data_IF_841517985064
#
_entry.id   IF_841517985064
#
_cell.length_a   1.000
_cell.length_b   1.000
_cell.length_c   1.000
_cell.angle_alpha   90.00
_cell.angle_beta   90.00
_cell.angle_gamma   90.00
#
_symmetry.space_group_name_H-M   'P 1'
#
loop_
_entity.id
_entity.type
_entity.pdbx_description
1 polymer ?
#
# COMPACT_ATOMS: atom_id res chain seq x y z
N UNK A 1 -22.08 25.24 11.36
CA UNK A 1 -21.90 24.18 12.13
C UNK A 1 -21.72 23.08 10.86
N UNK A 2 -20.68 22.47 11.00
CA UNK A 2 -20.13 21.04 9.79
C UNK A 2 -21.49 20.24 9.44
N UNK A 3 -21.49 19.66 8.45
CA UNK A 3 -22.80 19.13 8.17
C UNK A 3 -22.83 17.62 8.59
N UNK A 4 -21.51 16.81 9.16
CA UNK A 4 -21.70 15.65 9.76
C UNK A 4 -22.18 16.07 11.10
N UNK A 5 -21.52 16.98 12.05
CA UNK A 5 -21.42 17.53 13.13
C UNK A 5 -23.48 17.72 13.48
N UNK A 6 -24.03 18.52 12.32
CA UNK A 6 -25.24 19.28 12.37
C UNK A 6 -26.21 18.18 11.96
N UNK A 7 -25.80 16.66 11.14
CA UNK A 7 -26.62 15.57 11.30
C UNK A 7 -26.86 14.81 12.27
N UNK A 8 -25.18 14.73 13.08
CA UNK A 8 -25.45 13.55 14.23
C UNK A 8 -26.18 14.14 15.25
N UNK A 9 -26.00 15.33 15.69
CA UNK A 9 -26.70 16.12 16.68
C UNK A 9 -28.17 16.47 16.30
N UNK A 10 -28.42 16.25 15.22
CA UNK A 10 -30.66 16.29 14.71
C UNK A 10 -30.60 15.00 14.66
N UNK A 11 -29.75 13.90 14.69
CA UNK A 11 -30.36 12.44 14.81
C UNK A 11 -29.93 11.80 16.43
N UNK A 12 -29.31 12.01 16.90
CA UNK A 12 -29.07 11.55 18.47
C UNK A 12 -29.21 12.18 19.53
N UNK A 13 -29.25 13.84 19.33
CA UNK A 13 -29.55 14.89 20.75
C UNK A 13 -31.20 15.42 19.96
N UNK A 14 -32.25 15.03 20.49
CA UNK A 14 -33.60 15.48 20.51
C UNK A 14 -33.84 16.09 21.62
N UNK A 15 -33.08 17.41 21.82
CA UNK A 15 -33.46 18.41 23.28
C UNK A 15 -32.99 19.80 22.57
N UNK A 16 -33.27 21.04 23.26
CA UNK A 16 -33.23 22.27 23.24
C UNK A 16 -31.81 22.32 23.88
N UNK A 17 -30.85 22.00 22.72
CA UNK A 17 -29.40 22.67 23.18
C UNK A 17 -29.13 24.06 22.92
N UNK A 18 -29.66 25.01 23.30
CA UNK A 18 -29.32 26.26 23.02
C UNK A 18 -29.23 27.14 24.69
N UNK A 19 -29.43 26.36 25.75
CA UNK A 19 -29.00 26.91 27.13
C UNK A 19 -28.04 26.46 27.80
N UNK A 20 -26.95 25.91 27.82
CA UNK A 20 -25.80 25.69 28.25
C UNK A 20 -25.01 25.92 27.54
N UNK A 21 -23.94 27.22 27.63
CA UNK A 21 -22.74 27.72 27.28
C UNK A 21 -21.49 26.83 27.15
N UNK A 22 -21.38 26.01 28.02
CA UNK A 22 -20.36 25.23 28.37
C UNK A 22 -20.42 23.70 27.25
N UNK A 23 -21.86 23.51 26.58
CA UNK A 23 -22.39 22.45 25.97
C UNK A 23 -21.44 23.55 24.68
N UNK A 24 -22.66 24.62 24.13
CA UNK A 24 -22.21 25.49 23.09
C UNK A 24 -20.53 25.69 22.75
N UNK A 25 -19.99 25.84 23.61
CA UNK A 25 -17.57 26.13 22.98
C UNK A 25 -17.99 24.98 22.89
N UNK A 26 -18.08 23.34 23.40
CA UNK A 26 -17.59 22.48 22.95
C UNK A 26 -17.87 21.95 21.61
N UNK A 27 -19.33 22.53 21.27
CA UNK A 27 -19.81 21.78 20.26
C UNK A 27 -19.03 22.51 19.36
N UNK A 28 -18.68 24.10 19.31
CA UNK A 28 -18.00 25.15 18.69
C UNK A 28 -16.74 24.68 18.07
N UNK A 29 -15.76 23.81 18.75
CA UNK A 29 -14.63 23.55 19.39
C UNK A 29 -14.41 22.22 18.60
N UNK A 30 -15.56 21.36 18.53
CA UNK A 30 -15.51 20.07 17.92
C UNK A 30 -15.98 20.48 16.46
N UNK A 31 -16.73 21.12 16.25
CA UNK A 31 -17.31 22.06 14.57
C UNK A 31 -16.10 22.15 14.30
N UNK A 32 -15.31 23.11 14.73
CA UNK A 32 -13.66 23.58 14.10
C UNK A 32 -12.36 22.82 13.74
N UNK A 33 -12.69 21.39 15.08
CA UNK A 33 -11.80 20.54 14.67
C UNK A 33 -12.05 19.55 13.29
N UNK A 34 -13.55 19.39 13.28
CA UNK A 34 -14.08 18.41 11.62
C UNK A 34 -13.28 19.59 10.44
N UNK A 35 -13.95 20.87 10.41
CA UNK A 35 -13.78 21.47 9.56
C UNK A 35 -12.23 21.81 8.93
N UNK A 36 -11.17 21.77 10.16
CA UNK A 36 -9.92 21.39 9.92
C UNK A 36 -9.12 20.09 9.41
N UNK A 37 -10.16 18.90 9.75
CA UNK A 37 -9.78 17.55 9.42
C UNK A 37 -10.43 17.85 7.98
N UNK A 38 -11.38 18.09 7.40
CA UNK A 38 -11.67 17.59 6.51
C UNK A 38 -10.95 18.62 5.12
N UNK A 39 -10.37 20.15 5.83
CA UNK A 39 -9.25 20.60 4.83
C UNK A 39 -8.20 20.21 4.53
N UNK A 40 -7.44 19.33 5.53
CA UNK A 40 -6.67 18.97 5.74
C UNK A 40 -5.96 17.11 5.15
N UNK A 41 -7.56 16.78 5.17
CA UNK A 41 -7.78 15.71 4.64
C UNK A 41 -7.84 15.91 3.18
N UNK A 42 -8.63 16.82 2.11
CA UNK A 42 -8.65 17.15 1.30
C UNK A 42 -7.33 17.37 0.73
N UNK A 43 -6.62 18.03 1.54
CA UNK A 43 -5.14 18.76 1.04
C UNK A 43 -4.29 16.68 1.13
N UNK A 44 -4.35 16.36 1.89
CA UNK A 44 -3.57 14.97 1.92
C UNK A 44 -4.18 13.95 0.50
N UNK A 45 -5.29 14.12 0.74
CA UNK A 45 -5.97 13.63 -1.03
C UNK A 45 -5.28 14.15 -1.96
N UNK A 46 -5.40 15.50 -2.57
CA UNK A 46 -4.91 15.85 -3.39
C UNK A 46 -3.16 15.83 -3.69
N UNK A 47 -2.67 15.96 -2.42
CA UNK A 47 -1.06 15.76 -2.60
C UNK A 47 -0.75 14.12 -2.77
N UNK A 48 -1.55 13.22 -2.46
CA UNK A 48 -1.64 11.77 -2.71
C UNK A 48 -2.07 11.73 -4.23
N UNK A 49 -2.88 12.41 -4.66
CA UNK A 49 -3.06 12.14 -6.07
C UNK A 49 -2.30 12.47 -7.13
N UNK A 50 -2.19 13.05 -6.73
CA UNK A 50 -1.14 14.42 -6.98
C UNK A 50 0.76 13.59 -7.59
N UNK A 51 1.24 12.99 -6.24
CA UNK A 51 2.22 12.67 -6.15
C UNK A 51 2.32 11.17 -6.96
N UNK A 52 0.68 10.29 -6.81
CA UNK A 52 0.37 9.17 -7.54
C UNK A 52 0.31 9.13 -8.95
N UNK A 53 0.06 10.10 -9.57
CA UNK A 53 0.00 10.52 -10.68
C UNK A 53 1.51 10.56 -11.23
N UNK A 54 2.25 11.81 -10.86
CA UNK A 54 3.75 11.71 -10.97
C UNK A 54 4.42 10.65 -10.85
N UNK A 55 4.25 10.04 -10.08
CA UNK A 55 4.90 8.71 -9.70
C UNK A 55 4.21 8.07 -10.92
N UNK A 56 3.19 7.90 -11.48
CA UNK A 56 3.32 6.66 -13.06
C UNK A 56 3.63 7.24 -13.40
N UNK A 57 3.50 8.68 -14.05
CA UNK A 57 4.37 9.67 -15.42
C UNK A 57 5.48 9.11 -15.13
N UNK A 58 6.35 9.62 -13.77
CA UNK A 58 7.75 9.13 -13.89
C UNK A 58 7.90 7.78 -13.99
N UNK A 59 7.20 6.77 -13.38
CA UNK A 59 7.79 4.96 -13.55
C UNK A 59 7.38 5.04 -15.15
N UNK A 60 6.34 5.36 -16.06
CA UNK A 60 6.05 5.57 -17.57
C UNK A 60 6.98 5.69 -18.46
N UNK A 61 7.76 7.18 -17.86
CA UNK A 61 8.82 7.44 -18.34
C UNK A 61 10.27 6.83 -18.30
N UNK A 62 11.16 6.03 -17.57
CA UNK A 62 11.71 5.33 -17.00
C UNK A 62 11.54 4.21 -17.87
N UNK A 63 10.05 3.27 -17.74
CA UNK A 63 9.98 2.09 -18.94
C UNK A 63 9.90 2.78 -20.39
N UNK A 64 9.82 3.89 -20.68
CA UNK A 64 9.80 4.06 -22.33
C UNK A 64 11.88 4.51 -22.59
N UNK A 65 12.38 5.16 -21.54
CA UNK A 65 13.54 4.52 -21.29
C UNK A 65 14.14 3.16 -21.24
N UNK A 66 13.95 2.84 -20.12
CA UNK A 66 14.68 1.20 -20.56
C UNK A 66 14.40 1.04 -21.68
N UNK A 67 13.29 0.37 -22.48
CA UNK A 67 12.99 0.18 -23.98
C UNK A 67 13.69 0.85 -24.79
N UNK A 68 13.82 2.53 -24.83
CA UNK A 68 15.20 2.67 -25.76
C UNK A 68 16.45 2.55 -25.21
N UNK A 69 16.81 2.27 -24.30
CA UNK A 69 18.01 1.54 -23.96
C UNK A 69 18.55 0.84 -24.64
N UNK A 70 17.75 -0.70 -24.19
CA UNK A 70 17.11 -1.97 -24.97
C UNK A 70 17.64 -1.98 -26.19
N UNK A 71 17.09 -1.12 -26.76
CA UNK A 71 16.74 -0.54 -28.72
C UNK A 71 17.74 -0.62 -29.26
N UNK A 72 19.23 0.68 -28.28
CA UNK A 72 19.95 0.85 -28.67
C UNK A 72 21.35 -0.28 -28.39
N UNK A 73 20.97 -1.04 -27.51
CA UNK A 73 22.03 -1.90 -26.70
C UNK A 73 22.14 -3.08 -28.16
N UNK A 74 20.59 -3.19 -28.38
CA UNK A 74 20.79 -4.89 -29.41
C UNK A 74 21.29 -3.70 -30.82
N UNK A 75 21.38 -2.53 -31.15
CA UNK A 75 21.60 -2.03 -32.36
C UNK A 75 22.86 -2.01 -32.26
N UNK A 76 23.78 -2.26 -31.01
CA UNK A 76 25.00 -1.93 -30.76
C UNK A 76 25.38 -3.17 -30.97
N UNK A 77 24.55 -4.71 -30.41
CA UNK A 77 25.13 -5.77 -30.50
C UNK A 77 24.91 -6.26 -31.87
N UNK A 78 24.28 -5.94 -32.70
CA UNK A 78 23.88 -6.06 -34.34
C UNK A 78 25.18 -5.45 -35.16
N UNK A 79 25.99 -4.27 -34.65
CA UNK A 79 27.21 -3.69 -35.46
C UNK A 79 28.02 -4.61 -34.77
N UNK A 80 28.01 -5.27 -33.52
CA UNK A 80 29.54 -5.72 -33.25
C UNK A 80 29.28 -6.86 -34.24
N UNK A 81 27.92 -7.53 -34.24
CA UNK A 81 27.90 -9.09 -34.54
C UNK A 81 28.53 -8.85 -36.38
N UNK A 82 27.83 -7.95 -36.88
CA UNK A 82 28.21 -7.06 -38.07
C UNK A 82 29.24 -7.03 -38.39
N UNK A 83 30.49 -6.45 -37.50
CA UNK A 83 32.01 -6.05 -37.25
C UNK A 83 32.69 -7.60 -37.08
N UNK A 84 32.27 -8.67 -36.58
CA UNK A 84 32.99 -9.91 -36.47
C UNK A 84 32.86 -10.82 -37.66
N UNK A 85 31.73 -10.35 -38.02
CA UNK A 85 31.47 -11.71 -39.77
C UNK A 85 32.26 -10.73 -41.09
N UNK A 86 32.32 -9.74 -40.94
CA UNK A 86 33.51 -9.11 -42.03
C UNK A 86 34.79 -9.41 -41.41
N UNK A 87 35.34 -9.11 -40.06
CA UNK A 87 36.73 -9.64 -39.98
C UNK A 87 37.05 -10.94 -40.25
N UNK A 88 35.73 -12.36 -40.10
CA UNK A 88 35.81 -13.41 -40.41
C UNK A 88 36.14 -13.34 -41.93
N UNK A 89 35.90 -12.83 -42.58
CA UNK A 89 35.32 -12.90 -43.82
C UNK A 89 36.63 -12.41 -44.57
N UNK A 90 37.67 -11.65 -44.10
CA UNK A 90 38.68 -11.10 -44.67
C UNK A 90 39.84 -12.21 -43.78
N UNK A 91 39.70 -12.77 -43.38
CA UNK A 91 40.91 -13.81 -43.51
C UNK A 91 40.59 -15.02 -44.27
N UNK A 92 40.14 -15.15 -45.30
CA UNK A 92 39.37 -15.45 -46.56
C UNK A 92 39.58 -15.10 -47.95
N UNK A 93 40.76 -14.78 -48.28
CA UNK A 93 40.75 -14.17 -49.68
C UNK A 93 40.00 -13.99 -50.83
N UNK A 94 39.62 -13.07 -50.98
CA UNK A 94 39.88 -12.07 -52.56
C UNK A 94 39.59 -10.99 -52.95
N UNK A 95 40.68 -10.35 -53.79
CA UNK A 95 40.81 -9.20 -53.60
C UNK A 95 39.78 -8.83 -55.20
N UNK A 96 38.78 -8.67 -55.07
CA UNK A 96 37.68 -7.71 -56.11
C UNK A 96 36.21 -7.75 -56.06
N UNK A 97 35.66 -6.80 -54.75
CA UNK A 97 34.56 -6.71 -54.90
C UNK A 97 34.50 -4.97 -53.87
N UNK A 98 33.97 -4.16 -54.39
CA UNK A 98 33.63 -2.64 -53.90
C UNK A 98 32.50 -2.67 -53.31
N UNK A 99 32.56 -3.54 -51.81
CA UNK A 99 32.35 -2.71 -50.75
C UNK A 99 33.12 -2.70 -49.91
N UNK A 100 33.53 -0.96 -50.26
CA UNK A 100 34.37 -0.14 -49.26
C UNK A 100 34.26 -0.38 -47.95
N UNK A 101 34.39 -1.39 -46.70
CA UNK A 101 33.78 -1.09 -45.10
C UNK A 101 34.20 0.13 -44.90
N UNK A 102 33.21 0.90 -44.90
CA UNK A 102 33.19 2.33 -44.70
C UNK A 102 33.80 2.50 -42.93
N UNK A 103 34.60 2.18 -42.12
CA UNK A 103 34.86 1.98 -40.94
C UNK A 103 34.96 3.40 -40.64
N UNK A 104 34.95 4.67 -41.15
CA UNK A 104 34.78 5.59 -40.64
C UNK A 104 33.18 6.11 -40.24
N UNK A 105 32.37 5.74 -41.14
CA UNK A 105 30.65 5.86 -40.74
C UNK A 105 30.77 5.21 -39.60
N UNK A 106 30.99 3.83 -39.17
CA UNK A 106 30.90 2.52 -38.87
C UNK A 106 31.30 3.47 -37.11
N UNK A 107 32.69 4.23 -37.01
CA UNK A 107 32.99 4.77 -36.04
C UNK A 107 32.40 6.38 -35.70
N UNK A 108 31.62 6.60 -36.64
CA UNK A 108 30.98 8.03 -36.38
C UNK A 108 29.88 7.29 -35.68
N UNK A 109 28.93 6.31 -36.33
CA UNK A 109 27.70 5.80 -35.73
C UNK A 109 28.23 5.14 -34.00
N UNK A 110 28.63 4.66 -33.77
CA UNK A 110 29.23 4.10 -32.82
C UNK A 110 29.55 5.40 -31.65
N UNK A 111 30.08 6.06 -32.34
CA UNK A 111 30.24 7.43 -31.25
C UNK A 111 28.93 8.35 -31.26
N UNK A 112 28.36 8.08 -32.28
CA UNK A 112 27.08 9.05 -31.82
C UNK A 112 26.26 8.06 -30.93
N UNK A 113 26.48 7.08 -31.15
CA UNK A 113 25.22 6.02 -30.07
C UNK A 113 26.00 6.15 -28.12
N UNK A 114 27.57 5.87 -28.40
CA UNK A 114 28.03 6.40 -27.19
C UNK A 114 27.63 7.70 -26.69
N UNK A 115 27.59 8.76 -27.33
CA UNK A 115 27.50 10.24 -26.97
C UNK A 115 25.83 9.89 -26.16
N UNK A 116 24.59 9.14 -27.27
CA UNK A 116 22.88 8.79 -26.84
C UNK A 116 23.16 8.19 -25.49
N UNK A 117 23.99 6.90 -25.37
CA UNK A 117 23.76 6.36 -24.12
C UNK A 117 24.17 7.17 -22.72
N UNK A 118 25.47 7.97 -23.16
CA UNK A 118 25.97 9.00 -22.03
C UNK A 118 25.03 9.72 -21.71
N UNK A 119 24.08 10.54 -22.22
CA UNK A 119 23.36 11.55 -22.41
C UNK A 119 22.05 10.86 -21.45
N UNK A 120 21.36 9.45 -21.88
CA UNK A 120 20.18 8.42 -21.38
C UNK A 120 20.74 8.03 -20.12
N UNK A 121 21.83 8.09 -19.52
CA UNK A 121 22.52 7.60 -18.32
C UNK A 121 22.14 8.65 -17.38
N UNK A 122 22.50 10.07 -17.92
CA UNK A 122 22.70 11.51 -17.23
C UNK A 122 21.31 11.63 -17.21
N UNK A 123 20.21 11.58 -17.69
CA UNK A 123 19.10 12.19 -17.66
C UNK A 123 18.49 11.06 -16.13
N UNK A 124 18.48 10.08 -16.45
CA UNK A 124 17.76 8.74 -15.64
C UNK A 124 18.36 9.50 -14.16
N UNK A 125 19.59 9.10 -14.20
CA UNK A 125 20.25 9.72 -13.02
C UNK A 125 19.29 10.80 -12.09
N UNK A 126 19.57 11.94 -13.38
CA UNK A 126 18.19 12.90 -12.95
C UNK A 126 16.76 12.83 -12.19
N UNK A 127 16.74 11.74 -13.31
CA UNK A 127 15.03 11.75 -12.92
C UNK A 127 14.70 10.93 -11.29
N UNK A 128 16.26 10.07 -11.18
CA UNK A 128 16.26 9.08 -9.87
C UNK A 128 16.11 10.15 -8.75
N UNK A 129 16.88 10.90 -9.27
CA UNK A 129 17.35 12.05 -7.96
C UNK A 129 15.90 12.79 -7.32
N UNK A 130 15.23 13.29 -8.75
CA UNK A 130 14.20 14.33 -8.80
C UNK A 130 12.99 13.66 -7.95
N UNK A 131 12.41 11.93 -8.93
CA UNK A 131 11.87 11.21 -7.44
C UNK A 131 12.26 10.89 -6.47
N UNK A 132 13.22 10.65 -5.92
CA UNK A 132 13.90 10.34 -4.79
C UNK A 132 12.99 11.79 -3.49
N UNK A 133 13.71 12.85 -4.57
CA UNK A 133 13.36 14.30 -3.54
C UNK A 133 12.06 14.54 -3.09
N UNK A 134 10.91 14.11 -4.38
CA UNK A 134 9.59 14.23 -4.13
C UNK A 134 9.08 12.60 -3.46
N UNK A 135 9.50 11.43 -3.44
CA UNK A 135 9.21 10.95 -2.19
C UNK A 135 9.53 11.12 -1.11
N UNK A 136 10.90 11.44 -0.72
CA UNK A 136 11.30 12.51 0.72
C UNK A 136 10.39 13.20 0.80
N UNK A 137 9.92 14.40 0.44
CA UNK A 137 9.16 15.57 0.24
C UNK A 137 7.64 15.09 0.59
N UNK A 138 6.99 13.58 0.03
CA UNK A 138 5.99 13.38 0.46
C UNK A 138 5.56 12.67 1.89
N UNK A 139 6.54 12.03 1.89
CA UNK A 139 7.09 11.48 3.08
C UNK A 139 7.11 11.97 4.54
N UNK A 140 7.39 13.47 4.49
CA UNK A 140 8.18 14.56 5.39
C UNK A 140 6.20 15.30 5.61
N UNK A 141 5.50 15.52 4.14
CA UNK A 141 4.44 15.95 4.90
C UNK A 141 3.44 14.94 5.03
N UNK A 142 3.74 13.85 5.04
CA UNK A 142 2.77 12.57 5.55
C UNK A 142 2.45 12.75 6.78
N UNK A 143 4.32 12.67 7.46
CA UNK A 143 4.58 12.79 8.44
C UNK A 143 3.62 13.93 9.41
N UNK A 144 4.15 15.42 8.82
CA UNK A 144 3.47 16.78 9.43
C UNK A 144 2.22 16.75 9.77
N UNK A 145 1.49 15.68 8.34
CA UNK A 145 0.01 16.26 8.21
C UNK A 145 -0.40 15.20 9.59
N UNK A 146 -0.06 14.19 9.89
CA UNK A 146 -0.46 13.09 10.81
C UNK A 146 -0.43 13.56 11.86
N UNK A 147 1.06 13.80 12.43
CA UNK A 147 1.09 14.18 13.82
C UNK A 147 -0.13 15.71 13.98
N UNK A 148 -0.43 16.46 12.93
CA UNK A 148 -1.46 17.40 13.18
C UNK A 148 -2.53 17.39 13.37
N UNK A 149 -3.05 15.85 13.08
CA UNK A 149 -4.05 15.54 12.99
C UNK A 149 -4.37 14.76 13.88
N UNK A 150 -3.75 13.77 14.30
CA UNK A 150 -3.44 13.43 15.83
C UNK A 150 -3.86 14.13 17.61
N UNK A 151 -2.71 15.30 17.30
CA UNK A 151 -2.88 15.73 18.32
C UNK A 151 -4.52 16.49 18.81
N UNK A 152 -5.26 16.96 17.90
CA UNK A 152 -6.46 17.38 17.83
C UNK A 152 -7.58 16.03 18.79
N UNK A 153 -7.43 15.04 17.98
CA UNK A 153 -8.11 13.99 18.01
C UNK A 153 -7.66 13.14 19.41
N UNK A 154 -6.56 13.60 19.51
CA UNK A 154 -6.01 12.69 21.38
C UNK A 154 -6.80 13.59 22.31
N UNK A 155 -7.07 15.02 21.94
CA UNK A 155 -7.66 15.78 22.65
C UNK A 155 -8.85 15.97 22.99
N UNK A 156 -9.78 15.76 21.79
CA UNK A 156 -10.76 15.01 21.97
C UNK A 156 -11.02 14.13 22.65
N UNK A 157 -10.70 12.97 22.15
CA UNK A 157 -10.49 11.66 23.33
C UNK A 157 -10.95 11.83 24.35
N UNK A 158 -9.48 12.89 25.14
CA UNK A 158 -9.12 12.41 26.07
C UNK A 158 -10.46 13.34 27.09
N UNK A 159 -10.81 14.53 26.85
CA UNK A 159 -12.10 15.34 26.86
C UNK A 159 -13.14 14.70 27.19
N UNK A 160 -13.50 13.61 26.11
CA UNK A 160 -14.87 12.59 26.06
C UNK A 160 -14.43 11.82 27.15
N UNK A 161 -13.37 11.08 27.23
CA UNK A 161 -12.82 10.31 28.88
C UNK A 161 -13.47 11.18 29.57
N UNK A 162 -12.91 12.08 29.86
CA UNK A 162 -13.28 13.21 31.87
C UNK A 162 -14.93 13.16 31.63
N UNK A 163 -15.32 13.64 30.44
CA UNK A 163 -16.94 14.00 30.40
C UNK A 163 -18.11 12.55 30.67
N UNK A 164 -17.19 11.42 30.21
CA UNK A 164 -17.82 10.11 30.41
C UNK A 164 -17.17 9.89 31.92
N UNK A 165 -15.99 9.97 32.70
CA UNK A 165 -16.09 9.76 33.77
C UNK A 165 -16.19 10.51 35.06
N UNK A 166 -16.51 11.62 34.67
CA UNK A 166 -17.13 12.77 35.85
C UNK A 166 -18.83 12.67 35.73
N UNK A 167 -19.34 12.51 34.29
CA UNK A 167 -20.80 12.97 34.35
C UNK A 167 -21.52 11.65 34.08
N UNK A 168 -20.99 10.28 34.91
CA UNK A 168 -21.34 8.94 34.38
C UNK A 168 -22.40 8.87 34.57
N UNK A 169 -22.97 9.37 36.19
CA UNK A 169 -24.44 9.05 36.40
C UNK A 169 -25.72 10.12 36.40
N UNK A 170 -25.24 10.88 35.48
CA UNK A 170 -26.04 12.09 34.80
C UNK A 170 -26.83 12.26 33.35
N UNK A 171 -25.67 10.94 32.39
CA UNK A 171 -25.74 10.63 31.53
C UNK A 171 -27.55 9.81 31.25
N UNK A 172 -28.04 10.02 30.54
CA UNK A 172 -28.95 9.31 29.86
C UNK A 172 -28.79 8.19 28.91
N UNK A 173 -29.63 6.99 28.69
CA UNK A 173 -28.49 6.03 27.77
C UNK A 173 -28.80 6.32 26.59
N UNK A 174 -29.20 7.15 26.33
CA UNK A 174 -29.28 8.15 24.45
C UNK A 174 -27.77 9.03 24.58
N UNK A 175 -27.58 9.46 25.30
CA UNK A 175 -26.08 10.78 25.69
C UNK A 175 -24.86 9.45 26.11
N UNK A 176 -25.40 8.14 26.71
CA UNK A 176 -24.21 7.64 27.08
C UNK A 176 -23.65 6.65 25.41
N UNK A 177 -24.80 6.32 24.54
CA UNK A 177 -24.52 5.54 22.82
C UNK A 177 -23.56 6.40 21.91
N UNK A 178 -24.21 8.03 22.26
CA UNK A 178 -23.71 8.79 21.26
C UNK A 178 -22.17 9.07 22.21
N UNK A 179 -21.74 9.20 22.88
CA UNK A 179 -20.16 9.15 23.66
C UNK A 179 -19.81 8.23 23.12
N UNK A 180 -20.60 7.07 23.20
CA UNK A 180 -19.25 5.56 22.91
C UNK A 180 -19.47 5.41 21.37
N UNK A 181 -20.05 5.83 20.21
CA UNK A 181 -20.01 6.32 19.00
C UNK A 181 -19.03 7.43 18.45
N UNK A 182 -19.18 8.74 19.12
CA UNK A 182 -18.07 9.48 19.03
C UNK A 182 -16.95 9.13 19.53
N UNK A 183 -16.55 8.46 20.52
CA UNK A 183 -15.22 7.63 21.08
C UNK A 183 -14.76 6.43 19.57
N UNK A 184 -15.69 5.61 19.48
CA UNK A 184 -15.27 4.81 17.90
C UNK A 184 -15.18 5.67 16.97
N UNK A 185 -15.57 6.51 17.04
CA UNK A 185 -15.69 7.48 15.66
C UNK A 185 -13.28 7.81 15.41
N UNK A 186 -13.17 8.29 16.59
CA UNK A 186 -11.96 9.14 17.25
C UNK A 186 -11.21 7.83 16.79
N UNK A 187 -11.66 6.71 17.29
CA UNK A 187 -10.27 5.80 17.17
C UNK A 187 -10.15 5.34 15.42
N UNK A 188 -11.33 5.23 14.97
CA UNK A 188 -11.23 4.77 13.47
C UNK A 188 -10.61 6.21 13.08
N UNK A 189 -10.89 7.22 13.30
CA UNK A 189 -9.89 8.26 12.43
C UNK A 189 -8.38 8.11 12.80
N UNK A 190 -8.21 8.06 14.39
CA UNK A 190 -6.57 7.62 14.69
C UNK A 190 -6.17 6.97 13.86
N UNK A 191 -6.73 5.48 13.69
CA UNK A 191 -6.35 4.32 12.52
C UNK A 191 -6.06 4.75 11.00
N UNK A 192 -7.37 5.79 11.12
CA UNK A 192 -7.14 5.60 9.57
C UNK A 192 -5.73 6.76 9.12
N UNK A 193 -5.20 7.69 9.90
CA UNK A 193 -4.36 8.85 10.07
C UNK A 193 -2.89 7.70 9.94
N UNK A 194 -2.64 6.81 11.24
CA UNK A 194 -2.09 5.90 10.98
C UNK A 194 -1.54 4.86 9.51
N UNK A 195 -2.44 4.49 9.22
CA UNK A 195 -2.65 3.77 7.96
C UNK A 195 -2.11 4.79 6.85
N UNK A 196 -2.41 5.96 6.60
CA UNK A 196 -2.01 6.95 5.61
C UNK A 196 -0.59 7.04 5.67
N UNK A 197 -0.25 7.34 7.42
CA UNK A 197 1.79 7.59 7.55
C UNK A 197 2.50 6.35 6.89
N UNK A 198 1.49 5.14 7.23
CA UNK A 198 2.39 4.38 6.97
C UNK A 198 2.73 3.78 5.43
N UNK A 199 1.39 3.83 4.77
CA UNK A 199 1.11 3.67 3.17
C UNK A 199 2.31 4.87 2.94
N UNK A 200 2.39 5.83 3.17
CA UNK A 200 3.27 7.15 2.47
C UNK A 200 4.52 6.61 2.83
N UNK A 201 5.03 6.36 3.95
CA UNK A 201 6.67 6.31 4.70
C UNK A 201 6.98 4.65 4.00
N UNK A 202 6.47 3.47 3.88
CA UNK A 202 6.70 2.57 3.16
C UNK A 202 7.97 2.48 2.16
N UNK A 203 8.87 1.81 2.17
CA UNK A 203 9.94 1.71 1.21
C UNK A 203 11.12 2.83 1.53
N UNK A 204 11.15 3.84 2.04
CA UNK A 204 11.93 4.95 2.24
C UNK A 204 12.93 4.88 3.55
N UNK A 205 12.65 3.51 4.80
CA UNK A 205 13.59 2.84 5.27
C UNK A 205 14.55 2.56 5.21
N UNK A 206 15.86 2.27 6.16
CA UNK A 206 16.49 1.25 6.13
C UNK A 206 16.26 -0.18 6.71
N UNK A 207 16.00 -1.31 5.46
CA UNK A 207 14.90 -2.60 5.51
C UNK A 207 16.32 -3.36 6.46
N UNK A 208 15.78 -3.72 7.56
CA UNK A 208 16.58 -4.74 8.13
C UNK A 208 15.53 -6.39 7.92
N UNK A 209 16.76 -6.55 6.81
CA UNK A 209 16.38 -8.16 6.33
C UNK A 209 16.86 -9.16 7.23
N UNK A 210 15.71 -10.04 7.51
CA UNK A 210 16.31 -11.42 8.41
C UNK A 210 15.48 -11.88 8.21
N UNK A 211 16.48 -13.44 8.47
CA UNK A 211 15.89 -14.83 8.11
C UNK A 211 14.72 -15.13 9.29
N UNK A 212 13.64 -15.79 9.09
CA UNK A 212 12.62 -16.06 10.00
C UNK A 212 11.29 -16.93 9.21
N UNK A 213 10.89 -17.80 10.32
CA UNK A 213 10.32 -18.86 9.96
C UNK A 213 8.60 -17.97 9.44
N UNK A 214 8.15 -18.40 8.82
CA UNK A 214 6.67 -17.86 8.25
C UNK A 214 5.49 -18.43 9.28
N UNK A 215 6.27 -20.31 9.85
CA UNK A 215 4.87 -20.40 10.45
C UNK A 215 5.13 -19.63 12.24
N UNK A 216 6.44 -19.03 12.51
CA UNK A 216 6.25 -18.53 13.62
C UNK A 216 5.12 -17.21 14.00
N UNK A 217 5.48 -16.43 12.68
CA UNK A 217 4.76 -15.39 12.20
C UNK A 217 3.33 -15.24 12.43
N UNK A 218 3.11 -16.42 11.32
CA UNK A 218 1.41 -17.20 11.36
C UNK A 218 0.89 -17.34 13.23
N UNK A 219 1.50 -17.90 13.80
CA UNK A 219 1.72 -18.86 15.02
C UNK A 219 1.75 -17.29 16.42
N UNK A 220 2.27 -16.31 15.55
CA UNK A 220 2.18 -14.60 16.69
C UNK A 220 0.82 -14.10 16.41
N UNK A 221 0.57 -14.30 15.24
CA UNK A 221 -0.67 -13.39 14.80
C UNK A 221 -1.63 -14.04 15.61
N UNK A 222 -2.02 -15.74 15.10
CA UNK A 222 -3.06 -16.28 15.80
C UNK A 222 -3.01 -15.97 17.32
N UNK A 223 -1.98 -15.67 18.19
CA UNK A 223 -2.18 -15.55 19.44
C UNK A 223 -2.76 -13.76 19.84
N UNK A 224 -2.03 -12.96 18.91
CA UNK A 224 -2.51 -11.72 19.16
C UNK A 224 -4.05 -11.24 18.45
N UNK A 225 -4.31 -11.52 17.75
CA UNK A 225 -5.31 -11.06 17.09
C UNK A 225 -6.52 -11.98 18.01
N UNK A 226 -7.57 -11.10 17.90
CA UNK A 226 -8.76 -11.31 18.09
C UNK A 226 -10.02 -12.49 17.08
N UNK A 227 -9.56 -13.82 17.21
CA UNK A 227 -10.56 -14.49 16.55
C UNK A 227 -11.65 -15.03 16.82
N UNK A 228 -12.78 -15.30 16.60
CA UNK A 228 -13.96 -16.01 17.27
C UNK A 228 -13.94 -17.15 17.50
N UNK A 229 -14.06 -17.78 18.22
CA UNK A 229 -13.93 -19.51 18.47
C UNK A 229 -14.60 -20.45 17.05
N UNK A 230 -15.81 -19.76 16.62
CA UNK A 230 -16.48 -20.62 15.31
C UNK A 230 -15.77 -20.44 13.73
N UNK A 231 -14.06 -19.94 14.06
CA UNK A 231 -13.40 -19.27 12.85
C UNK A 231 -11.98 -20.31 13.21
N UNK A 232 -11.37 -20.91 12.13
CA UNK A 232 -10.63 -21.97 12.51
C UNK A 232 -9.58 -21.43 11.25
N UNK A 233 -8.13 -21.34 12.10
CA UNK A 233 -7.24 -20.65 10.89
C UNK A 233 -5.95 -21.69 10.26
N UNK A 234 -6.25 -22.20 9.58
CA UNK A 234 -4.82 -23.79 9.28
C UNK A 234 -3.99 -23.27 8.16
N UNK A 235 -2.68 -24.01 8.27
CA UNK A 235 -2.06 -23.47 7.75
C UNK A 235 -0.71 -24.65 7.98
N UNK A 236 0.00 -25.12 7.13
CA UNK A 236 1.10 -26.64 7.33
C UNK A 236 2.34 -26.25 7.86
N UNK A 237 2.78 -27.44 8.83
CA UNK A 237 3.79 -27.02 9.37
C UNK A 237 4.82 -26.49 8.82
N UNK A 238 5.13 -27.17 7.40
CA UNK A 238 5.68 -27.04 6.46
C UNK A 238 5.82 -25.46 5.88
N UNK A 239 5.94 -24.45 6.10
CA UNK A 239 5.71 -22.92 5.60
C UNK A 239 7.54 -22.57 5.52
N UNK A 240 7.84 -21.91 4.80
CA UNK A 240 9.01 -20.97 3.95
C UNK A 240 9.52 -20.57 5.44
N UNK A 241 10.93 -20.69 4.91
CA UNK A 241 12.06 -19.06 5.48
C UNK A 241 11.85 -18.10 4.80
N UNK A 242 11.28 -17.19 5.16
CA UNK A 242 11.46 -16.16 4.61
C UNK A 242 13.04 -14.88 4.64
N UNK A 243 13.25 -14.36 3.43
CA UNK A 243 14.25 -13.26 4.15
C UNK A 243 13.89 -12.01 3.91
N UNK A 244 13.46 -11.23 4.83
CA UNK A 244 13.00 -10.22 4.53
C UNK A 244 12.61 -8.99 6.28
N UNK A 245 11.58 -7.69 5.85
CA UNK A 245 11.43 -7.18 6.81
C UNK A 245 10.13 -7.91 7.67
N UNK A 246 10.57 -8.74 8.59
CA UNK A 246 9.68 -9.22 9.54
C UNK A 246 8.17 -8.24 9.42
N UNK A 247 8.60 -7.07 10.17
CA UNK A 247 7.18 -6.51 10.22
C UNK A 247 6.51 -5.96 9.47
N UNK A 248 6.95 -6.19 7.96
CA UNK A 248 6.17 -5.76 6.59
C UNK A 248 5.67 -7.35 6.37
N UNK A 249 5.76 -8.20 7.07
CA UNK A 249 5.26 -9.65 6.38
C UNK A 249 4.22 -10.02 7.59
N UNK A 250 4.83 -9.18 8.75
CA UNK A 250 3.91 -9.56 9.80
C UNK A 250 2.40 -8.45 9.50
N UNK A 251 2.36 -7.21 8.87
CA UNK A 251 1.32 -6.48 8.71
C UNK A 251 0.85 -7.01 7.36
N UNK A 252 1.15 -7.35 6.43
CA UNK A 252 0.85 -8.52 5.18
C UNK A 252 -0.69 -9.45 5.63
N UNK A 253 0.25 -10.52 6.16
CA UNK A 253 -0.67 -11.22 6.67
C UNK A 253 -1.76 -10.89 7.74
N UNK A 254 -1.38 -10.70 8.83
CA UNK A 254 -2.26 -9.70 9.83
C UNK A 254 -3.73 -8.73 8.50
N UNK A 255 -2.94 -7.89 7.54
CA UNK A 255 -4.15 -7.48 6.96
C UNK A 255 -5.46 -8.20 6.38
N UNK A 256 -4.80 -9.22 5.38
CA UNK A 256 -5.04 -10.39 4.93
C UNK A 256 -6.38 -11.61 5.97
N UNK A 257 -5.61 -12.00 7.02
CA UNK A 257 -6.11 -12.63 7.83
C UNK A 257 -7.26 -11.76 8.71
N UNK A 258 -7.31 -10.51 9.52
CA UNK A 258 -8.56 -9.70 9.67
C UNK A 258 -9.58 -9.73 9.17
N UNK A 259 -9.19 -9.41 7.39
CA UNK A 259 -10.62 -9.54 6.20
C UNK A 259 -10.86 -10.57 6.23
N UNK A 260 -10.10 -11.85 6.18
CA UNK A 260 -10.74 -13.42 6.07
C UNK A 260 -11.57 -13.50 7.91
N UNK A 261 -10.98 -13.13 8.54
CA UNK A 261 -12.10 -13.14 9.77
C UNK A 261 -13.44 -12.56 9.75
N UNK A 262 -12.94 -11.10 9.62
CA UNK A 262 -14.17 -10.27 9.29
C UNK A 262 -15.46 -10.53 8.40
N UNK A 263 -14.89 -11.49 7.46
CA UNK A 263 -15.78 -11.89 6.00
C UNK A 263 -16.67 -13.62 6.61
N UNK A 264 -15.61 -13.68 7.27
CA UNK A 264 -16.26 -15.21 8.21
C UNK A 264 -17.32 -15.24 10.01
N UNK A 265 -17.06 -14.19 9.96
CA UNK A 265 -17.40 -13.74 11.66
C UNK A 265 -18.99 -14.07 11.81
N UNK A 266 -19.86 -14.24 10.52
CA UNK A 266 -21.37 -14.19 10.62
C UNK A 266 -21.42 -16.14 9.89
N UNK A 267 -20.80 -16.76 10.21
CA UNK A 267 -20.29 -18.10 9.37
C UNK A 267 -20.57 -18.88 10.91
N UNK A 268 -21.24 -19.99 10.51
CA UNK A 268 -21.28 -21.25 11.74
C UNK A 268 -19.83 -21.38 11.99
N UNK A 269 -19.15 -22.05 11.04
CA UNK A 269 -17.95 -22.84 10.85
C UNK A 269 -17.22 -21.86 10.00
N UNK A 270 -15.90 -20.79 10.12
CA UNK A 270 -15.39 -19.84 9.35
C UNK A 270 -14.12 -20.86 9.27
N UNK A 271 -13.41 -20.98 7.77
CA UNK A 271 -12.65 -21.43 7.98
C UNK A 271 -11.32 -20.73 6.91
N UNK A 272 -10.27 -20.17 7.25
CA UNK A 272 -9.03 -19.54 6.54
C UNK A 272 -7.97 -20.57 6.81
N UNK A 273 -7.78 -20.88 5.16
CA UNK A 273 -6.53 -21.74 4.71
C UNK A 273 -5.54 -21.06 4.24
N UNK A 274 -4.24 -21.15 5.13
CA UNK A 274 -3.55 -20.10 4.41
C UNK A 274 -2.25 -21.85 4.02
N UNK A 275 -1.81 -21.17 2.82
CA UNK A 275 -0.75 -22.02 1.88
C UNK A 275 0.48 -21.21 1.28
N UNK A 276 1.45 -21.79 1.38
CA UNK A 276 2.68 -21.42 0.16
C UNK A 276 3.08 -22.05 -0.80
N UNK A 277 3.91 -21.97 -1.96
CA UNK A 277 4.13 -22.62 -2.40
C UNK A 277 5.40 -22.17 -3.60
N UNK A 278 6.28 -22.93 -3.22
CA UNK A 278 7.69 -22.78 -4.31
C UNK A 278 7.49 -22.25 -5.71
N UNK A 279 7.69 -21.19 -6.37
CA UNK A 279 7.84 -20.82 -7.67
C UNK A 279 9.33 -20.79 -8.58
N UNK A 280 10.20 -20.96 -7.57
CA UNK A 280 11.62 -20.76 -8.29
C UNK A 280 12.22 -19.29 -7.68
N UNK A 281 12.37 -18.36 -8.12
CA UNK A 281 12.46 -16.58 -8.23
C UNK A 281 11.44 -16.18 -6.80
N UNK A 282 10.19 -16.98 -6.60
CA UNK A 282 9.13 -16.08 -5.97
C UNK A 282 8.15 -17.60 -4.96
N UNK A 283 7.68 -16.98 -4.11
CA UNK A 283 7.46 -17.87 -2.82
C UNK A 283 5.60 -17.37 -3.71
N UNK A 284 4.76 -18.04 -3.52
CA UNK A 284 3.74 -17.62 -4.14
C UNK A 284 2.71 -18.11 -2.84
N UNK A 285 1.62 -17.15 -2.31
CA UNK A 285 1.18 -17.80 -1.42
C UNK A 285 -0.63 -17.81 -1.69
N UNK A 286 -1.32 -18.57 -0.91
CA UNK A 286 -2.65 -17.72 -1.00
C UNK A 286 -3.48 -18.25 0.34
N UNK A 287 -4.27 -16.74 0.57
CA UNK A 287 -5.32 -17.03 1.89
C UNK A 287 -6.45 -16.86 1.35
N UNK A 288 -7.44 -18.24 1.62
CA UNK A 288 -8.60 -18.99 1.09
C UNK A 288 -9.95 -18.11 2.86
N UNK A 289 -10.47 -17.98 2.42
CA UNK A 289 -11.87 -17.66 3.26
C UNK A 289 -13.16 -18.07 2.93
N UNK A 290 -13.97 -18.89 3.90
CA UNK A 290 -15.01 -19.75 3.03
C UNK A 290 -16.31 -18.18 3.36
N UNK A 291 -16.31 -17.05 3.63
CA UNK A 291 -16.44 -16.07 4.28
C UNK A 291 -17.79 -15.29 3.25
N UNK A 292 -18.41 -14.21 3.37
CA UNK A 292 -19.26 -13.95 2.53
C UNK A 292 -19.00 -12.96 0.96
N UNK A 293 -17.55 -13.42 0.69
CA UNK A 293 -17.14 -13.29 -0.27
C UNK A 293 -17.38 -11.74 -0.85
N UNK A 294 -16.79 -11.35 -2.02
CA UNK A 294 -16.87 -10.26 -2.57
C UNK A 294 -17.79 -9.81 -4.14
N UNK A 295 -18.52 -9.15 -4.09
CA UNK A 295 -19.51 -9.04 -5.26
C UNK A 295 -18.17 -8.58 -6.42
N UNK A 296 -18.79 -8.86 -7.81
CA UNK A 296 -18.11 -8.70 -9.05
C UNK A 296 -17.35 -7.40 -9.21
N UNK A 297 -18.04 -6.21 -8.98
CA UNK A 297 -18.57 -4.59 -9.30
C UNK A 297 -17.23 -4.46 -8.02
N UNK A 298 -16.89 -4.72 -7.22
CA UNK A 298 -15.96 -4.22 -6.23
C UNK A 298 -15.15 -4.96 -6.28
N UNK A 299 -14.79 -6.21 -6.69
CA UNK A 299 -13.02 -6.83 -6.95
C UNK A 299 -12.34 -5.59 -7.53
N UNK A 300 -12.14 -4.81 -8.47
CA UNK A 300 -11.25 -3.92 -9.40
C UNK A 300 -11.24 -3.29 -8.23
N UNK A 301 -11.85 -2.37 -7.40
CA UNK A 301 -11.14 -1.16 -6.71
C UNK A 301 -11.12 -1.77 -5.14
N UNK A 302 -11.11 -2.92 -4.71
CA UNK A 302 -10.88 -3.43 -3.50
C UNK A 302 -9.01 -2.90 -2.63
N UNK A 303 -8.34 -2.58 -3.57
CA UNK A 303 -7.07 -2.36 -3.51
C UNK A 303 -6.55 -0.97 -3.27
N UNK A 304 -8.00 -0.34 -3.80
CA UNK A 304 -7.65 1.30 -3.47
C UNK A 304 -7.92 1.83 -2.27
N UNK A 305 -7.58 2.68 -1.70
CA UNK A 305 -7.52 3.17 -0.48
C UNK A 305 -8.62 3.69 -0.21
N UNK A 306 -9.29 3.71 1.08
CA UNK A 306 -10.81 4.20 1.27
C UNK A 306 -12.00 3.12 0.73
N UNK A 307 -11.85 2.01 0.09
CA UNK A 307 -12.50 1.54 -0.36
C UNK A 307 -13.07 0.55 0.23
N UNK A 308 -14.36 0.53 0.74
CA UNK A 308 -14.71 -0.51 1.70
C UNK A 308 -16.24 -1.32 1.14
N UNK A 309 -16.80 -2.26 1.16
CA UNK A 309 -17.68 -3.02 0.57
C UNK A 309 -18.91 -2.29 1.20
N UNK A 310 -19.20 -2.71 2.64
CA UNK A 310 -20.42 -2.06 3.67
C UNK A 310 -19.64 -0.64 4.37
N UNK A 311 -20.39 0.02 4.05
CA UNK A 311 -20.34 1.68 4.70
C UNK A 311 -20.37 1.68 6.55
N UNK A 312 -21.05 0.96 6.67
CA UNK A 312 -21.06 0.40 8.30
C UNK A 312 -19.92 0.16 8.95
N UNK A 313 -19.36 -1.00 7.69
CA UNK A 313 -18.18 -1.51 8.13
C UNK A 313 -17.16 -0.93 8.85
N UNK A 314 -16.69 -0.76 10.25
CA UNK A 314 -15.30 -0.90 11.29
C UNK A 314 -14.02 -0.82 10.59
N UNK A 315 -14.18 -1.28 9.12
CA UNK A 315 -12.72 -1.11 8.82
C UNK A 315 -12.65 -0.21 8.66
N UNK A 316 -11.68 0.34 8.23
CA UNK A 316 -10.49 2.24 7.53
C UNK A 316 -10.54 1.79 6.24
N UNK A 317 -10.48 0.83 4.99
CA UNK A 317 -10.44 0.87 3.83
C UNK A 317 -8.89 1.21 3.44
N UNK A 318 -7.90 0.86 4.31
CA UNK A 318 -6.56 0.90 3.97
C UNK A 318 -5.97 -0.33 4.10
N UNK A 319 -6.35 -0.99 4.80
CA UNK A 319 -5.93 -2.57 5.19
C UNK A 319 -4.86 -3.22 3.73
N UNK A 320 -6.32 -3.53 2.53
CA UNK A 320 -6.15 -3.95 1.03
C UNK A 320 -5.11 -3.20 0.33
N UNK A 321 -4.92 -1.46 0.68
CA UNK A 321 -4.41 -1.06 -0.43
C UNK A 321 -2.57 -1.09 0.27
N UNK A 322 -2.40 -1.55 1.51
CA UNK A 322 -1.38 -1.32 2.30
C UNK A 322 -0.64 -2.93 1.65
N UNK A 323 -0.92 -4.11 1.44
CA UNK A 323 -0.81 -5.03 1.29
C UNK A 323 -0.54 -5.45 0.30
N UNK A 324 -1.43 -5.02 -0.66
CA UNK A 324 -0.78 -4.33 -2.29
C UNK A 324 0.41 -3.62 -2.47
N UNK A 325 0.35 -2.65 -1.29
CA UNK A 325 2.19 -2.35 -1.55
C UNK A 325 3.24 -2.60 -1.05
N UNK A 326 2.81 -3.79 -0.19
CA UNK A 326 3.75 -4.72 0.44
C UNK A 326 4.06 -5.97 -0.45
N UNK A 327 3.30 -6.06 -1.42
CA UNK A 327 3.67 -7.22 -1.98
C UNK A 327 4.26 -6.17 -3.28
N UNK A 328 3.92 -5.47 -3.87
CA UNK A 328 4.97 -4.46 -4.71
C UNK A 328 6.27 -4.18 -4.40
N UNK A 329 6.31 -3.56 -3.18
CA UNK A 329 8.04 -3.02 -2.38
C UNK A 329 8.90 -4.70 -2.78
N UNK A 330 8.14 -5.93 -2.55
CA UNK A 330 9.03 -7.54 -2.70
C UNK A 330 8.53 -7.64 -4.66
N UNK A 331 8.29 -6.94 -5.37
CA UNK A 331 8.68 -7.16 -6.84
C UNK A 331 7.47 -8.64 -7.29
N UNK A 332 6.42 -8.65 -6.58
CA UNK A 332 5.39 -9.72 -6.48
C UNK A 332 4.23 -9.33 -7.27
N UNK A 333 3.09 -10.09 -7.19
CA UNK A 333 1.74 -9.48 -7.82
C UNK A 333 0.81 -9.89 -6.73
N UNK A 334 -0.19 -9.19 -6.99
CA UNK A 334 -1.24 -9.93 -5.36
C UNK A 334 -2.78 -9.52 -6.62
N UNK A 335 -3.63 -10.52 -6.67
CA UNK A 335 -4.89 -11.10 -7.33
C UNK A 335 -5.98 -11.83 -6.42
N UNK A 336 -7.36 -11.54 -6.47
CA UNK A 336 -8.22 -12.22 -6.00
C UNK A 336 -9.06 -13.26 -7.09
N UNK A 337 -9.87 -14.43 -6.23
CA UNK A 337 -10.65 -14.85 -6.76
C UNK A 337 -12.03 -15.26 -5.51
N UNK A 338 -13.35 -14.43 -5.80
CA UNK A 338 -14.12 -14.59 -5.48
C UNK A 338 -15.43 -14.70 -5.81
N UNK A 339 -16.26 -15.08 -5.22
CA UNK A 339 -17.66 -15.12 -5.14
C UNK A 339 -18.64 -15.18 -4.11
N UNK A 340 -19.95 -14.15 -4.41
CA UNK A 340 -20.28 -13.68 -3.07
C UNK A 340 -21.23 -14.65 -2.74
N UNK A 341 -20.91 -15.31 -1.03
CA UNK A 341 -21.18 -16.17 -0.14
C UNK A 341 -20.97 -17.27 -0.22
N UNK A 342 -19.99 -18.14 -1.24
CA UNK A 342 -19.25 -18.72 -1.31
C UNK A 342 -17.47 -18.60 -0.57
N UNK A 343 -17.12 -17.27 -0.48
CA UNK A 343 -15.93 -16.94 -0.01
C UNK A 343 -14.85 -16.12 -0.87
N UNK A 344 -13.56 -16.08 -0.08
CA UNK A 344 -12.49 -15.44 -1.05
C UNK A 344 -11.53 -15.75 -1.16
N UNK A 345 -10.72 -16.15 -1.74
CA UNK A 345 -8.87 -16.36 -2.27
C UNK A 345 -8.26 -15.41 -2.81
N UNK A 346 -7.04 -14.63 -1.69
CA UNK A 346 -6.14 -13.87 -2.43
C UNK A 346 -5.26 -14.64 -2.30
N UNK A 347 -4.04 -14.36 -3.77
CA UNK A 347 -3.20 -14.94 -4.37
C UNK A 347 -2.33 -13.67 -4.47
N UNK A 348 -1.14 -14.21 -3.42
CA UNK A 348 -0.41 -12.89 -3.98
C UNK A 348 1.36 -13.75 -3.94
N UNK A 349 1.99 -13.13 -4.52
CA UNK A 349 3.58 -13.75 -4.90
C UNK A 349 4.68 -12.65 -4.05
N UNK A 350 5.53 -12.86 -3.66
CA UNK A 350 7.06 -12.35 -3.13
C UNK A 350 8.02 -12.65 -3.27
N UNK A 351 8.79 -12.04 -4.04
CA UNK A 351 10.27 -12.06 -5.00
C UNK A 351 11.06 -12.75 -3.89
N UNK A 352 11.84 -13.91 -3.95
CA UNK A 352 13.15 -14.03 -3.21
C UNK A 352 14.35 -13.41 -3.07
N UNK A 353 14.99 -12.63 -2.04
CA UNK A 353 15.73 -11.89 -2.29
C UNK A 353 17.75 -12.92 -2.99
N UNK A 354 17.89 -12.27 -3.97
CA UNK A 354 19.13 -12.84 -4.47
C UNK A 354 19.74 -13.06 -3.74
N UNK A 355 20.49 -14.74 -3.41
CA UNK A 355 21.20 -15.34 -3.04
C UNK A 355 22.91 -14.57 -3.35
N UNK A 356 23.56 -13.76 -2.36
CA UNK A 356 24.95 -13.40 -2.68
C UNK A 356 25.95 -14.37 -2.42
N UNK A 357 25.68 -15.34 -2.13
CA UNK A 357 26.33 -16.57 -1.27
C UNK A 357 26.32 -17.47 -2.52
N UNK A 358 26.75 -17.25 -3.85
CA UNK A 358 27.30 -18.05 -4.99
C UNK A 358 28.37 -16.97 -5.50
#
# INVERSE_FOLDING_TARGET
MHTLLKRQLKKYLSGNLGEDDTLSSFLTAVERSYENYDDKLSMLQRATTISSEELYAANRELENEAQRQKHILNSLEKAITSLEANLEHKNHLDYNSEKQFDAEKLAKHISDLASKVATMASEKDHLLKDLKTQNESLNNYAHIVSHDLKSPIRNISTLMNWILEDEKEKFSTDSRSNCSLITQNLEKMDKLIDGILEHATMGTTSENYVSFSLKSVLDNLKQTLYIPKNINIIYADTLPILFCEIKRIEQLFMNLIINAVTATEAIDQGIIEIKAKDQGDHWKFSITDNGKGIPENHQSSIFEMFKKLDTDSKSTGIGLALVKKIVDLYEGEISLKSEENKGTTFFFTLKKPYDRST
#
